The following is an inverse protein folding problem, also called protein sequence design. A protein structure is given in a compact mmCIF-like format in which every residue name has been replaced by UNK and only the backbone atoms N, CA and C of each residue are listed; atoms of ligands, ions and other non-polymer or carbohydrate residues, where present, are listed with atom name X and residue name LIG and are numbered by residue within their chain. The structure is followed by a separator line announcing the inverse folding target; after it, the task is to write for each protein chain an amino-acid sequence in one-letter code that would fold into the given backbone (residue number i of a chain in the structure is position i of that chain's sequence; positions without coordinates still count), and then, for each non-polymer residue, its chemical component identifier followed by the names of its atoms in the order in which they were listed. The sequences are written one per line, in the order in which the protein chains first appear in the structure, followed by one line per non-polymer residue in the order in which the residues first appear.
data_IF_225223103347
#
_entry.id   IF_225223103347
#
_cell.length_a   1.000
_cell.length_b   1.000
_cell.length_c   1.000
_cell.angle_alpha   90.00
_cell.angle_beta   90.00
_cell.angle_gamma   90.00
#
_symmetry.space_group_name_H-M   'P 1'
#
loop_
_entity.id
_entity.type
_entity.pdbx_description
1 polymer ?
#
# COMPACT_ATOMS: atom_id res chain seq x y z
N UNK A 1 -11.07 34.18 -44.35
CA UNK A 1 -9.54 33.91 -44.39
C UNK A 1 -8.73 33.47 -42.97
N UNK A 2 -9.06 33.56 -42.32
CA UNK A 2 -9.09 32.64 -40.67
C UNK A 2 -9.17 31.09 -40.95
N UNK A 3 -10.67 30.73 -41.39
CA UNK A 3 -10.91 29.83 -41.26
C UNK A 3 -10.20 28.39 -43.01
N UNK A 4 -9.82 29.02 -43.89
CA UNK A 4 -9.36 28.45 -44.70
C UNK A 4 -7.68 28.39 -44.37
N UNK A 5 -7.15 29.21 -43.67
CA UNK A 5 -6.06 28.77 -42.98
C UNK A 5 -5.81 27.83 -41.81
N UNK A 6 -6.91 27.38 -40.88
CA UNK A 6 -6.61 26.63 -40.32
C UNK A 6 -6.55 25.47 -41.03
N UNK A 7 -7.97 25.63 -41.98
CA UNK A 7 -7.98 24.19 -42.55
C UNK A 7 -6.66 23.44 -43.15
N UNK A 8 -6.12 24.46 -44.20
CA UNK A 8 -4.46 23.83 -44.51
C UNK A 8 -3.49 23.64 -43.13
N UNK A 9 -3.17 24.12 -42.18
CA UNK A 9 -2.57 24.00 -41.28
C UNK A 9 -2.78 22.58 -40.94
N UNK A 10 -4.07 22.27 -40.51
CA UNK A 10 -5.03 20.79 -40.16
C UNK A 10 -4.44 20.00 -41.19
N UNK A 11 -4.45 20.21 -41.81
CA UNK A 11 -4.01 19.15 -43.28
C UNK A 11 -2.66 18.88 -43.55
N UNK A 12 -1.88 20.02 -43.04
CA UNK A 12 -0.18 19.21 -42.74
C UNK A 12 -0.06 19.49 -41.55
N UNK A 13 -0.63 19.21 -40.59
CA UNK A 13 0.16 18.61 -39.55
C UNK A 13 0.61 17.12 -39.58
N UNK A 14 2.07 17.00 -39.07
CA UNK A 14 2.74 15.82 -39.16
C UNK A 14 2.00 15.41 -38.07
N UNK A 15 1.93 13.67 -38.37
CA UNK A 15 1.51 12.50 -38.09
C UNK A 15 2.43 12.35 -37.12
N UNK A 16 2.15 12.59 -35.33
CA UNK A 16 3.07 11.99 -34.47
C UNK A 16 3.22 10.53 -34.53
N UNK A 17 4.28 10.04 -35.06
CA UNK A 17 4.74 8.55 -34.50
C UNK A 17 5.32 8.54 -32.99
N UNK A 18 4.98 7.40 -32.55
CA UNK A 18 5.54 6.95 -31.01
C UNK A 18 6.21 5.67 -30.80
N UNK A 19 7.22 5.68 -30.63
CA UNK A 19 8.02 3.89 -30.35
C UNK A 19 7.10 3.20 -29.95
N UNK A 20 5.97 3.65 -28.80
CA UNK A 20 4.93 2.98 -28.22
C UNK A 20 3.73 2.44 -29.15
N UNK A 21 3.38 3.01 -30.33
CA UNK A 21 2.41 2.33 -31.22
C UNK A 21 2.77 1.23 -31.72
N UNK A 22 4.65 1.13 -32.24
CA UNK A 22 5.11 -0.19 -32.72
C UNK A 22 5.38 -1.07 -31.85
N UNK A 23 5.96 -1.08 -30.80
CA UNK A 23 5.57 -2.11 -29.76
C UNK A 23 4.25 -2.86 -29.31
N UNK A 24 3.14 -1.67 -29.49
CA UNK A 24 1.70 -2.29 -29.26
C UNK A 24 0.79 -2.94 -30.37
N UNK A 25 1.98 -2.90 -31.63
CA UNK A 25 1.47 -3.39 -32.51
C UNK A 25 2.42 -4.23 -33.17
N UNK A 26 3.39 -4.95 -32.36
CA UNK A 26 4.29 -5.84 -32.27
C UNK A 26 3.20 -7.57 -31.58
N UNK A 27 3.28 -6.52 -30.35
CA UNK A 27 2.19 -7.82 -29.61
C UNK A 27 0.50 -7.79 -30.37
N UNK A 28 0.24 -7.12 -31.43
CA UNK A 28 -0.71 -7.60 -31.85
C UNK A 28 -2.35 -6.64 -31.40
N UNK A 29 -1.46 -5.35 -30.62
CA UNK A 29 -2.72 -4.91 -29.82
C UNK A 29 -2.88 -3.25 -31.24
N UNK A 30 -4.05 -2.72 -30.79
CA UNK A 30 -4.29 -1.55 -31.45
C UNK A 30 -4.29 -0.61 -30.65
N UNK A 31 -3.67 0.61 -30.83
CA UNK A 31 -3.71 1.92 -29.73
C UNK A 31 -4.87 2.73 -30.04
N UNK A 32 -5.69 3.09 -28.71
CA UNK A 32 -6.65 4.10 -28.58
C UNK A 32 -6.30 5.46 -28.15
N UNK A 33 -6.28 6.46 -28.81
CA UNK A 33 -5.99 7.70 -28.35
C UNK A 33 -7.58 8.39 -28.02
N UNK A 34 -7.29 9.06 -26.64
CA UNK A 34 -8.47 9.62 -26.07
C UNK A 34 -8.50 11.20 -26.30
N UNK A 35 -9.37 11.71 -26.88
CA UNK A 35 -9.46 13.11 -26.32
C UNK A 35 -8.60 13.77 -25.68
N UNK A 36 -8.17 14.78 -25.61
CA UNK A 36 -7.48 15.66 -24.27
C UNK A 36 -8.62 16.34 -23.37
N UNK A 37 -8.35 15.87 -22.44
CA UNK A 37 -9.26 16.23 -21.23
C UNK A 37 -10.31 15.55 -21.31
N UNK A 38 -11.07 14.24 -21.62
CA UNK A 38 -11.74 13.49 -21.34
C UNK A 38 -11.89 12.19 -20.32
N UNK A 39 -11.04 12.25 -19.30
CA UNK A 39 -10.76 11.76 -18.38
C UNK A 39 -12.08 10.19 -18.31
N UNK A 40 -13.26 10.94 -18.89
CA UNK A 40 -14.53 9.94 -18.64
C UNK A 40 -14.90 8.49 -19.40
N UNK A 41 -13.82 8.53 -20.35
CA UNK A 41 -13.44 8.22 -21.69
C UNK A 41 -12.48 7.04 -21.21
N UNK A 42 -11.60 7.31 -19.81
CA UNK A 42 -10.73 5.98 -19.98
C UNK A 42 -11.75 4.90 -18.72
N UNK A 43 -11.18 3.53 -19.45
CA UNK A 43 -11.73 2.54 -18.66
C UNK A 43 -11.09 2.39 -17.33
N UNK A 44 -9.98 2.70 -17.41
CA UNK A 44 -9.01 2.52 -15.90
C UNK A 44 -9.16 3.68 -14.82
N UNK A 45 -10.19 5.25 -15.15
CA UNK A 45 -10.46 5.99 -13.65
C UNK A 45 -11.13 5.28 -13.27
N UNK A 46 -12.62 4.82 -13.96
CA UNK A 46 -14.16 3.66 -13.92
C UNK A 46 -13.46 3.21 -12.96
N UNK A 47 -11.98 1.97 -12.96
CA UNK A 47 -12.05 0.98 -12.46
C UNK A 47 -11.57 1.21 -10.73
N UNK A 48 -10.61 2.57 -11.29
CA UNK A 48 -9.60 3.10 -9.75
C UNK A 48 -10.62 3.77 -9.03
N UNK A 49 -11.79 4.39 -9.53
CA UNK A 49 -12.89 5.39 -8.78
C UNK A 49 -13.51 3.57 -7.85
N UNK A 50 -13.89 2.84 -8.47
CA UNK A 50 -14.44 2.07 -7.61
C UNK A 50 -13.83 1.23 -6.64
N UNK A 51 -12.30 1.24 -6.87
CA UNK A 51 -11.52 0.71 -5.49
C UNK A 51 -11.15 1.82 -4.74
N UNK A 52 -11.36 3.16 -5.13
CA UNK A 52 -10.90 3.94 -4.06
C UNK A 52 -12.48 4.38 -3.05
N UNK A 53 -13.63 4.47 -3.72
CA UNK A 53 -15.14 4.14 -3.36
C UNK A 53 -14.89 2.74 -2.22
N UNK A 54 -14.51 1.90 -2.45
CA UNK A 54 -14.66 0.52 -1.62
C UNK A 54 -13.72 0.75 -0.43
N UNK A 55 -12.22 1.03 -0.75
CA UNK A 55 -11.47 1.43 0.31
C UNK A 55 -11.95 2.19 1.44
N UNK A 56 -12.24 3.18 0.94
CA UNK A 56 -13.04 4.57 1.99
C UNK A 56 -13.94 3.98 2.99
N UNK A 57 -14.93 3.18 2.21
CA UNK A 57 -16.02 2.38 2.96
C UNK A 57 -15.49 1.79 3.88
N UNK A 58 -14.38 0.30 3.75
CA UNK A 58 -13.86 -0.60 4.57
C UNK A 58 -13.28 0.94 6.03
N UNK A 59 -12.47 1.72 5.38
CA UNK A 59 -11.85 2.61 6.56
C UNK A 59 -12.33 3.60 7.42
N UNK A 60 -13.75 3.86 6.79
CA UNK A 60 -15.09 4.57 7.59
C UNK A 60 -15.56 3.39 8.63
N UNK A 61 -15.86 2.24 7.82
CA UNK A 61 -16.53 1.35 9.15
C UNK A 61 -15.13 0.62 9.79
N UNK A 62 -14.27 0.75 9.47
CA UNK A 62 -13.04 0.02 10.72
C UNK A 62 -13.28 1.18 11.65
N UNK A 63 -13.01 2.62 11.15
CA UNK A 63 -13.21 3.58 12.24
C UNK A 63 -14.40 3.85 12.96
N UNK A 64 -15.62 3.66 12.81
CA UNK A 64 -16.77 3.48 13.39
C UNK A 64 -17.10 1.97 14.28
N UNK A 65 -16.39 1.30 13.97
CA UNK A 65 -15.99 0.27 15.17
C UNK A 65 -15.71 0.51 16.52
N UNK A 66 -14.10 0.80 15.60
CA UNK A 66 -13.31 1.23 16.56
C UNK A 66 -13.28 2.58 17.84
N UNK A 67 -14.53 3.39 16.95
CA UNK A 67 -14.95 4.63 18.06
C UNK A 67 -15.66 3.84 19.02
N UNK A 68 -16.38 3.03 18.96
CA UNK A 68 -17.37 2.24 20.44
C UNK A 68 -15.78 1.47 21.18
N UNK A 69 -14.98 1.51 21.25
CA UNK A 69 -13.73 0.98 21.69
C UNK A 69 -13.40 1.43 22.64
N UNK A 70 -12.91 3.13 22.32
CA UNK A 70 -12.71 4.27 22.64
C UNK A 70 -13.79 5.49 23.46
N UNK A 71 -14.90 5.04 23.37
CA UNK A 71 -15.50 5.36 24.23
C UNK A 71 -16.49 4.38 25.66
N UNK A 72 -15.25 3.13 25.17
CA UNK A 72 -15.47 1.81 26.89
C UNK A 72 -14.09 3.08 27.45
N UNK A 73 -14.61 3.83 28.23
CA UNK A 73 -13.58 4.35 29.39
C UNK A 73 -12.43 3.52 29.79
N UNK A 74 -10.82 3.91 29.16
CA UNK A 74 -10.02 3.64 29.21
C UNK A 74 -9.61 3.89 30.88
N UNK A 75 -9.83 3.37 31.85
CA UNK A 75 -9.00 3.21 33.32
C UNK A 75 -7.99 3.04 33.25
N UNK A 76 -7.21 4.33 34.46
CA UNK A 76 -5.90 4.23 34.78
C UNK A 76 -5.13 3.05 34.52
N UNK A 77 -4.45 2.27 34.65
CA UNK A 77 -3.38 1.59 35.08
C UNK A 77 -2.65 1.67 36.07
N UNK A 78 -2.52 1.57 37.21
CA UNK A 78 -1.81 1.86 38.38
C UNK A 78 -0.66 0.44 38.47
N UNK A 79 0.66 1.18 38.01
CA UNK A 79 1.68 0.35 38.04
C UNK A 79 1.95 0.37 39.22
N UNK A 80 2.31 -0.70 40.55
CA UNK A 80 2.57 -0.63 41.53
C UNK A 80 4.27 -0.88 41.17
N UNK A 81 5.06 0.19 42.30
CA UNK A 81 6.36 -0.37 42.11
C UNK A 81 6.54 -0.88 43.54
N UNK A 82 6.74 -1.93 43.51
CA UNK A 82 7.06 -2.65 44.88
C UNK A 82 8.77 -1.81 44.91
N UNK A 83 9.35 -1.52 45.82
CA UNK A 83 10.80 -1.82 46.19
C UNK A 83 11.72 -3.29 46.41
N UNK A 84 11.24 -3.77 45.28
CA UNK A 84 11.96 -5.22 45.12
C UNK A 84 13.72 -4.84 45.21
N UNK A 85 13.97 -4.69 46.66
CA UNK A 85 15.22 -5.19 46.77
C UNK A 85 15.81 -6.63 47.13
N UNK A 86 16.14 -6.45 45.49
CA UNK A 86 16.57 -7.80 44.94
C UNK A 86 17.69 -8.11 46.10
N UNK A 87 18.00 -8.61 46.65
CA UNK A 87 19.04 -8.95 47.56
C UNK A 87 19.73 -10.35 47.11
N UNK A 88 21.02 -9.94 46.55
CA UNK A 88 22.03 -10.71 45.89
C UNK A 88 22.56 -11.46 46.37
N UNK A 89 22.54 -12.78 47.50
CA UNK A 89 23.13 -13.63 48.13
C UNK A 89 24.44 -14.48 47.01
N UNK A 90 25.16 -13.74 47.28
CA UNK A 90 26.43 -14.45 46.43
C UNK A 90 27.10 -15.38 47.02
N UNK A 91 26.78 -16.27 47.47
CA UNK A 91 27.79 -17.15 48.27
C UNK A 91 28.25 -19.25 47.60
N UNK A 92 29.29 -19.18 46.42
CA UNK A 92 30.11 -20.80 46.52
C UNK A 92 29.73 -22.09 46.49
N UNK A 93 29.99 -22.68 45.35
CA UNK A 93 30.26 -23.97 45.47
C UNK A 93 30.13 -25.12 46.15
N UNK A 94 29.71 -25.97 45.78
CA UNK A 94 29.58 -27.63 45.58
C UNK A 94 29.62 -27.92 44.60
N UNK A 95 31.09 -28.80 44.00
CA UNK A 95 31.11 -29.83 42.82
C UNK A 95 30.18 -31.22 42.64
N UNK A 96 29.11 -31.43 42.43
CA UNK A 96 29.55 -32.76 42.06
C UNK A 96 29.57 -33.08 40.86
N UNK A 97 30.55 -33.76 40.09
CA UNK A 97 30.61 -34.52 38.44
C UNK A 97 29.64 -35.63 38.52
N UNK A 98 28.39 -35.74 37.80
CA UNK A 98 27.84 -36.30 37.58
C UNK A 98 27.87 -36.69 35.92
N UNK A 99 28.58 -37.72 35.46
CA UNK A 99 28.98 -38.03 33.97
C UNK A 99 27.86 -38.35 33.25
N UNK A 100 27.87 -37.39 31.72
CA UNK A 100 26.91 -37.82 31.14
C UNK A 100 27.57 -38.83 29.83
N UNK A 101 27.05 -40.10 29.97
CA UNK A 101 27.96 -40.85 28.91
C UNK A 101 26.24 -41.37 27.61
N UNK A 102 26.42 -40.20 26.65
CA UNK A 102 25.73 -39.81 25.60
C UNK A 102 27.02 -40.34 24.71
N UNK A 103 26.38 -41.82 24.03
CA UNK A 103 27.75 -42.21 22.39
C UNK A 103 26.89 -41.62 21.86
N UNK A 104 27.22 -41.01 20.96
CA UNK A 104 26.75 -41.25 19.51
C UNK A 104 27.85 -42.13 18.56
N UNK A 105 27.10 -43.27 18.34
CA UNK A 105 28.15 -43.93 16.82
C UNK A 105 26.70 -44.07 16.03
#
# INVERSE_FOLDING_TARGET
MKMELMSKALAHKPEKRYKIDEMVRECGHQVLRLPPYHCQYNSLELVWSKNVDHTEKIINDDWAREMKMDASENQPFIIQIGDNESDSDDDDDDEEVLAVPLLLD
#
